data_IF_705195056329
#
_entry.id   IF_705195056329
#
_cell.length_a   1.000
_cell.length_b   1.000
_cell.length_c   1.000
_cell.angle_alpha   90.00
_cell.angle_beta   90.00
_cell.angle_gamma   90.00
#
_symmetry.space_group_name_H-M   'P 1'
#
loop_
_entity.id
_entity.type
_entity.pdbx_description
1 polymer ?
#
# COMPACT_ATOMS: atom_id res chain seq x y z
N UNK A 1 11.53 -56.55 -13.76
CA UNK A 1 11.02 -54.56 -13.36
C UNK A 1 12.34 -54.29 -13.39
N UNK A 2 12.61 -53.35 -13.56
CA UNK A 2 13.97 -52.01 -13.78
C UNK A 2 13.84 -51.42 -12.88
N UNK A 3 14.90 -51.61 -11.76
CA UNK A 3 14.96 -50.95 -10.67
C UNK A 3 15.37 -49.42 -11.70
N UNK A 4 14.82 -48.38 -11.48
CA UNK A 4 15.36 -46.97 -11.93
C UNK A 4 16.61 -46.79 -11.41
N UNK A 5 17.39 -46.71 -12.60
CA UNK A 5 18.90 -46.37 -12.30
C UNK A 5 19.29 -45.53 -12.94
N UNK A 6 19.35 -44.09 -12.87
CA UNK A 6 19.43 -42.70 -12.99
C UNK A 6 19.44 -41.57 -12.39
N UNK A 7 19.54 -41.14 -11.30
CA UNK A 7 19.33 -39.71 -10.82
C UNK A 7 20.80 -38.99 -11.56
N UNK A 8 20.25 -38.76 -13.09
CA UNK A 8 21.53 -38.13 -13.61
C UNK A 8 21.22 -36.43 -12.99
N UNK A 9 22.00 -36.69 -12.72
CA UNK A 9 22.68 -35.03 -12.30
C UNK A 9 22.48 -34.03 -13.42
N UNK A 10 21.61 -32.91 -13.91
CA UNK A 10 21.73 -32.03 -14.43
C UNK A 10 22.98 -31.16 -14.50
N UNK A 11 23.61 -30.27 -15.55
CA UNK A 11 24.60 -29.92 -15.17
C UNK A 11 24.60 -28.47 -13.68
N UNK A 12 25.15 -27.96 -13.03
CA UNK A 12 25.40 -27.26 -12.39
C UNK A 12 24.61 -26.25 -12.60
N UNK A 13 23.62 -25.52 -11.78
CA UNK A 13 22.63 -24.52 -12.77
C UNK A 13 23.71 -23.52 -12.57
N UNK A 14 22.98 -22.55 -13.28
CA UNK A 14 24.29 -21.04 -14.22
C UNK A 14 24.10 -20.43 -12.87
N UNK A 15 23.77 -20.38 -11.23
CA UNK A 15 23.44 -19.55 -10.93
C UNK A 15 23.76 -20.30 -9.15
N UNK A 16 24.20 -19.24 -8.54
CA UNK A 16 25.06 -20.05 -6.86
C UNK A 16 23.30 -19.55 -5.78
N UNK A 17 22.64 -19.45 -6.82
CA UNK A 17 21.26 -18.95 -5.88
C UNK A 17 20.38 -19.96 -6.49
N UNK A 18 20.75 -21.19 -7.40
CA UNK A 18 19.38 -21.87 -7.91
C UNK A 18 19.10 -23.25 -7.09
N UNK A 19 18.55 -23.69 -6.03
CA UNK A 19 18.24 -24.34 -5.19
C UNK A 19 17.22 -25.07 -5.21
N UNK A 20 17.36 -26.05 -6.10
CA UNK A 20 16.68 -27.79 -6.76
C UNK A 20 16.76 -28.61 -5.61
N UNK A 21 15.45 -29.19 -5.22
CA UNK A 21 15.14 -29.66 -4.35
C UNK A 21 14.55 -30.83 -4.87
N UNK A 22 15.01 -32.26 -4.79
CA UNK A 22 14.56 -33.29 -5.45
C UNK A 22 14.24 -34.48 -4.11
N UNK A 23 13.44 -34.36 -3.80
CA UNK A 23 12.81 -35.76 -3.02
C UNK A 23 12.52 -36.63 -3.73
N UNK A 24 13.09 -37.63 -3.25
CA UNK A 24 12.68 -39.16 -3.30
C UNK A 24 12.40 -40.09 -2.06
N UNK A 25 11.06 -40.87 -2.77
CA UNK A 25 10.66 -41.67 -1.70
C UNK A 25 10.49 -43.24 -2.47
N UNK A 26 10.66 -44.06 -1.32
CA UNK A 26 10.52 -45.68 -1.68
C UNK A 26 11.91 -46.05 -1.78
N UNK A 27 11.89 -47.25 -2.35
CA UNK A 27 11.02 -47.89 -3.31
C UNK A 27 10.20 -48.55 -2.27
N UNK A 28 8.51 -48.69 -2.67
CA UNK A 28 7.76 -49.22 -1.50
C UNK A 28 7.28 -50.34 -2.49
N UNK A 29 7.17 -51.59 -2.01
CA UNK A 29 6.43 -52.64 -2.40
C UNK A 29 5.05 -52.71 -2.20
N UNK A 30 3.97 -52.77 -2.91
CA UNK A 30 2.50 -52.16 -2.75
C UNK A 30 1.88 -53.65 -3.95
N UNK A 31 0.94 -54.24 -2.90
CA UNK A 31 0.68 -55.26 -3.44
C UNK A 31 -0.95 -54.73 -3.97
N UNK A 32 -1.22 -56.02 -5.10
CA UNK A 32 -2.35 -55.31 -5.86
C UNK A 32 -3.84 -55.09 -5.22
N UNK A 33 -4.29 -53.69 -5.44
CA UNK A 33 -5.05 -53.18 -5.10
C UNK A 33 -4.84 -52.51 -3.88
N UNK A 34 -3.67 -52.18 -3.17
CA UNK A 34 -3.44 -51.31 -2.37
C UNK A 34 -2.64 -50.03 -2.76
N UNK A 35 -2.27 -49.05 -2.11
CA UNK A 35 -2.20 -48.22 -1.93
C UNK A 35 -0.93 -47.45 -0.63
N UNK A 36 -0.30 -46.51 -1.56
CA UNK A 36 0.56 -45.97 0.04
C UNK A 36 0.22 -43.85 -0.06
N UNK A 37 -0.28 -43.79 1.29
CA UNK A 37 -0.23 -42.63 1.42
C UNK A 37 0.72 -41.58 2.02
N UNK A 38 1.53 -40.94 1.19
CA UNK A 38 2.36 -39.59 1.22
C UNK A 38 1.79 -38.40 1.70
N UNK A 39 2.25 -38.05 3.24
CA UNK A 39 2.23 -36.33 3.55
C UNK A 39 2.99 -35.62 3.93
N UNK A 40 3.24 -34.71 2.89
CA UNK A 40 4.01 -33.71 3.37
C UNK A 40 3.86 -32.44 3.92
N UNK A 41 4.72 -31.68 4.63
CA UNK A 41 4.84 -30.57 5.07
C UNK A 41 6.00 -29.86 5.11
N UNK A 42 5.67 -28.40 4.54
CA UNK A 42 6.95 -27.33 4.16
C UNK A 42 6.77 -26.59 5.14
N UNK A 43 7.83 -26.48 6.01
CA UNK A 43 8.02 -25.42 7.22
C UNK A 43 9.09 -24.06 6.18
N UNK A 44 8.96 -23.32 6.66
CA UNK A 44 9.47 -21.96 6.74
C UNK A 44 9.40 -21.02 7.92
N UNK A 45 10.77 -20.49 8.25
CA UNK A 45 10.53 -19.60 9.29
C UNK A 45 11.64 -19.08 9.90
N UNK A 46 11.66 -17.60 10.39
CA UNK A 46 12.67 -16.88 10.88
C UNK A 46 13.83 -17.66 11.55
N UNK A 47 14.88 -18.06 11.04
CA UNK A 47 16.29 -18.86 12.07
C UNK A 47 15.47 -20.35 12.63
N UNK A 48 16.51 -21.02 13.27
CA UNK A 48 15.67 -22.39 13.35
C UNK A 48 14.69 -22.21 14.38
N UNK A 49 14.45 -21.29 15.28
CA UNK A 49 13.30 -21.42 16.37
C UNK A 49 12.06 -21.23 15.80
N UNK A 50 11.81 -20.00 14.60
CA UNK A 50 10.77 -19.72 14.37
C UNK A 50 10.92 -21.01 12.83
N UNK A 51 11.62 -21.96 12.30
CA UNK A 51 11.28 -23.09 11.73
C UNK A 51 10.66 -24.30 12.64
N UNK A 52 11.18 -24.46 13.64
CA UNK A 52 11.14 -25.53 14.61
C UNK A 52 9.56 -25.08 14.87
N UNK A 53 8.66 -24.06 15.72
CA UNK A 53 7.88 -23.62 15.76
C UNK A 53 6.49 -24.05 14.80
N UNK A 54 7.11 -23.50 13.78
CA UNK A 54 6.26 -23.66 12.27
C UNK A 54 5.73 -25.46 12.07
N UNK A 55 6.95 -25.89 12.15
CA UNK A 55 7.21 -27.45 12.12
C UNK A 55 6.47 -28.08 13.32
N UNK A 56 6.09 -27.69 14.48
CA UNK A 56 5.18 -28.15 15.36
C UNK A 56 3.50 -28.13 15.20
N UNK A 57 3.54 -26.86 14.45
CA UNK A 57 2.22 -26.60 13.79
C UNK A 57 1.93 -27.50 12.77
N UNK A 58 2.49 -27.75 11.93
CA UNK A 58 2.32 -28.99 11.22
C UNK A 58 2.00 -30.40 11.18
N UNK A 59 3.11 -30.43 12.54
CA UNK A 59 3.43 -32.05 13.04
C UNK A 59 1.59 -32.17 13.82
N UNK A 60 1.13 -31.14 14.85
CA UNK A 60 -0.40 -31.07 15.22
C UNK A 60 -1.16 -31.51 13.85
N UNK A 61 -1.07 -30.39 13.19
CA UNK A 61 -1.94 -30.63 12.25
C UNK A 61 -2.34 -32.15 11.52
N UNK A 62 -1.32 -32.60 11.34
CA UNK A 62 -0.85 -34.33 11.02
C UNK A 62 -1.53 -34.79 12.01
N UNK A 63 -1.40 -35.12 13.40
CA UNK A 63 -1.54 -36.01 14.13
C UNK A 63 -3.40 -35.70 14.31
N UNK A 64 -3.98 -34.66 14.04
CA UNK A 64 -5.46 -33.94 14.52
C UNK A 64 -6.20 -34.01 13.40
N UNK A 65 -5.62 -34.48 12.23
CA UNK A 65 -6.34 -34.24 11.08
C UNK A 65 -7.29 -35.43 10.66
N UNK A 66 -7.69 -36.33 11.40
CA UNK A 66 -8.72 -37.30 11.44
C UNK A 66 -9.88 -37.08 12.45
N UNK A 67 -9.43 -36.15 13.88
CA UNK A 67 -10.33 -35.22 14.39
C UNK A 67 -12.19 -35.01 14.54
N UNK A 68 -12.80 -35.89 14.37
CA UNK A 68 -14.10 -34.75 13.89
C UNK A 68 -14.64 -33.52 14.75
N UNK A 69 -13.87 -33.22 15.61
CA UNK A 69 -13.97 -31.56 16.20
C UNK A 69 -13.77 -31.38 15.23
N UNK A 70 -11.87 -31.56 14.96
CA UNK A 70 -11.35 -30.75 13.52
C UNK A 70 -11.37 -30.81 12.31
N UNK A 71 -12.35 -31.83 11.97
CA UNK A 71 -12.89 -32.28 10.06
C UNK A 71 -11.24 -32.72 9.72
N UNK A 72 -11.76 -33.63 8.87
CA UNK A 72 -10.70 -33.90 7.50
C UNK A 72 -10.21 -32.62 6.89
N UNK A 73 -9.07 -31.51 7.36
CA UNK A 73 -8.71 -30.35 6.58
C UNK A 73 -7.54 -30.15 6.50
N UNK A 74 -6.84 -30.43 7.25
CA UNK A 74 -5.56 -29.79 7.55
C UNK A 74 -5.38 -28.37 7.99
N UNK A 75 -6.53 -28.48 8.16
CA UNK A 75 -7.36 -26.55 8.37
C UNK A 75 -6.58 -26.18 10.35
N UNK A 76 -5.53 -24.65 10.27
CA UNK A 76 -5.11 -24.61 11.65
C UNK A 76 -6.16 -23.19 11.88
N UNK A 77 -5.98 -22.50 12.77
CA UNK A 77 -6.62 -21.61 13.32
C UNK A 77 -5.63 -20.55 12.02
N UNK A 78 -7.07 -19.67 11.27
CA UNK A 78 -6.38 -18.39 10.71
C UNK A 78 -7.05 -16.89 10.67
N UNK A 79 -6.10 -15.91 10.92
CA UNK A 79 -6.82 -14.72 11.19
C UNK A 79 -8.26 -14.89 10.33
N UNK A 80 -9.20 -13.85 10.84
CA UNK A 80 -9.96 -13.15 10.37
C UNK A 80 -9.46 -13.09 8.55
N UNK A 81 -11.15 -12.71 7.80
CA UNK A 81 -10.53 -12.48 6.11
C UNK A 81 -10.26 -10.66 6.70
N UNK A 82 -9.35 -9.90 5.35
CA UNK A 82 -8.78 -9.15 5.48
C UNK A 82 -10.21 -8.15 4.83
N UNK A 83 -10.74 -7.26 5.44
CA UNK A 83 -11.84 -5.74 5.31
C UNK A 83 -11.84 -5.32 3.82
N UNK A 84 -13.01 -5.37 3.41
CA UNK A 84 -12.90 -4.10 2.17
C UNK A 84 -12.94 -3.04 2.04
N UNK A 85 -11.64 -1.95 1.78
CA UNK A 85 -11.95 -0.68 1.66
C UNK A 85 -11.75 0.06 0.78
N UNK A 86 -11.72 1.37 1.02
CA UNK A 86 -11.84 2.30 0.01
C UNK A 86 -10.99 3.50 0.22
N UNK A 87 -10.71 4.25 -0.70
CA UNK A 87 -9.49 5.56 -0.22
C UNK A 87 -10.17 6.79 -1.05
N UNK A 88 -10.58 7.72 -0.41
CA UNK A 88 -10.71 9.24 -1.24
C UNK A 88 -10.03 10.06 -0.66
N UNK A 89 -9.12 10.44 -1.74
CA UNK A 89 -7.98 11.40 -1.73
C UNK A 89 -9.02 12.78 -1.74
N UNK A 90 -7.93 13.83 -0.42
CA UNK A 90 -8.08 15.21 -0.81
C UNK A 90 -6.67 15.68 -0.61
N UNK A 91 -7.61 17.07 -0.25
CA UNK A 91 -5.69 18.16 -0.26
C UNK A 91 -4.77 17.67 0.89
N UNK A 92 -4.27 17.32 1.21
CA UNK A 92 -3.05 17.31 2.12
C UNK A 92 -3.89 15.99 3.06
N UNK A 93 -4.97 15.24 2.77
CA UNK A 93 -5.55 14.07 3.15
C UNK A 93 -6.39 13.20 2.67
N UNK A 94 -6.02 11.84 3.10
CA UNK A 94 -6.81 10.56 3.00
C UNK A 94 -8.19 10.05 3.39
N UNK A 95 -9.31 10.13 3.27
CA UNK A 95 -10.39 9.35 3.84
C UNK A 95 -10.20 8.18 3.90
N UNK A 96 -10.03 7.05 4.77
CA UNK A 96 -9.66 5.80 4.35
C UNK A 96 -11.66 5.26 5.19
N UNK A 97 -11.98 3.91 5.06
CA UNK A 97 -13.39 3.66 5.13
C UNK A 97 -13.16 2.28 4.83
N UNK A 98 -13.97 1.29 5.73
CA UNK A 98 -13.67 -0.14 5.61
C UNK A 98 -15.31 -0.68 5.95
N UNK A 99 -15.37 -2.24 5.10
CA UNK A 99 -16.32 -2.76 6.19
C UNK A 99 -16.49 -3.55 7.11
N UNK A 100 -17.42 -4.47 8.08
CA UNK A 100 -17.64 -5.09 8.76
C UNK A 100 -17.22 -6.62 8.86
N UNK A 101 -16.92 -7.20 7.66
CA UNK A 101 -17.36 -8.19 7.10
C UNK A 101 -16.38 -9.33 8.08
N UNK A 102 -15.35 -8.84 8.85
CA UNK A 102 -14.31 -9.40 9.49
C UNK A 102 -14.95 -9.70 10.96
N UNK A 103 -16.11 -9.29 11.38
CA UNK A 103 -16.12 -8.80 12.45
C UNK A 103 -17.47 -10.52 12.88
N UNK A 104 -17.86 -10.71 11.92
CA UNK A 104 -18.46 -11.92 11.47
C UNK A 104 -18.04 -13.13 10.87
N UNK A 105 -16.90 -13.30 10.55
CA UNK A 105 -16.00 -14.60 10.54
C UNK A 105 -16.34 -15.55 11.19
N UNK A 106 -16.42 -16.66 11.21
CA UNK A 106 -15.97 -18.09 11.77
C UNK A 106 -14.49 -18.56 11.51
N UNK A 107 -13.75 -18.96 12.41
CA UNK A 107 -12.31 -19.59 12.68
C UNK A 107 -13.12 -20.81 11.89
N UNK A 108 -12.12 -21.13 10.10
CA UNK A 108 -12.25 -21.57 9.65
C UNK A 108 -11.66 -23.53 10.13
N UNK A 109 -10.75 -23.64 11.18
CA UNK A 109 -10.15 -24.65 12.22
C UNK A 109 -11.96 -25.10 12.58
N UNK A 110 -11.85 -23.37 13.89
CA UNK A 110 -12.35 -24.04 14.95
C UNK A 110 -14.60 -23.94 15.10
N UNK A 111 -14.53 -23.12 13.83
CA UNK A 111 -16.11 -22.66 13.61
C UNK A 111 -16.52 -21.36 14.65
N UNK A 112 -15.49 -21.17 15.70
CA UNK A 112 -15.65 -20.09 16.76
C UNK A 112 -15.25 -18.99 15.85
N UNK A 113 -16.28 -17.67 16.92
CA UNK A 113 -16.43 -16.22 15.68
C UNK A 113 -15.15 -16.11 17.38
N UNK A 114 -13.74 -15.45 16.59
CA UNK A 114 -12.77 -15.05 17.44
C UNK A 114 -12.27 -13.57 16.84
N UNK A 115 -12.87 -12.97 16.41
CA UNK A 115 -12.53 -11.78 15.42
C UNK A 115 -12.29 -10.42 16.92
N UNK A 116 -11.24 -9.96 16.87
CA UNK A 116 -10.79 -9.09 17.95
C UNK A 116 -10.84 -7.49 17.53
N UNK A 117 -10.38 -7.14 16.34
CA UNK A 117 -9.97 -5.93 16.03
C UNK A 117 -9.31 -5.45 14.33
N UNK A 118 -9.25 -4.32 14.49
CA UNK A 118 -8.32 -3.95 12.84
C UNK A 118 -7.14 -3.22 13.20
N UNK A 119 -6.35 -3.21 12.25
CA UNK A 119 -5.19 -1.96 12.39
C UNK A 119 -4.91 -1.59 10.92
N UNK A 120 -5.09 -0.42 10.80
CA UNK A 120 -4.59 0.46 9.70
C UNK A 120 -3.05 0.70 9.53
N UNK A 121 -2.59 0.14 8.60
CA UNK A 121 -1.27 0.06 7.78
C UNK A 121 -0.70 1.24 6.56
N UNK A 122 0.05 2.01 7.22
CA UNK A 122 0.21 3.14 5.76
C UNK A 122 1.68 3.10 5.50
N UNK A 123 2.55 2.86 4.25
CA UNK A 123 3.44 3.56 4.16
C UNK A 123 3.81 4.48 2.56
N UNK A 124 4.92 4.77 2.39
CA UNK A 124 5.37 5.96 1.63
C UNK A 124 5.97 5.07 0.52
N UNK A 125 5.68 5.70 -0.64
CA UNK A 125 6.38 4.51 -2.21
C UNK A 125 6.58 2.89 -2.04
N UNK A 126 6.44 2.31 -3.14
CA UNK A 126 6.36 1.01 -3.03
C UNK A 126 7.38 0.24 -2.54
N UNK A 127 8.15 0.30 -1.71
CA UNK A 127 9.36 0.09 -0.88
C UNK A 127 9.61 0.98 0.25
N UNK A 128 8.51 1.65 0.32
CA UNK A 128 8.56 2.37 2.01
C UNK A 128 8.23 1.09 3.50
N UNK A 129 8.88 1.58 4.26
CA UNK A 129 8.28 0.64 5.33
C UNK A 129 6.92 0.84 5.78
N UNK A 130 6.41 -0.36 6.15
CA UNK A 130 4.44 -0.21 7.02
C UNK A 130 4.77 0.34 8.36
N UNK A 131 3.73 1.73 8.03
CA UNK A 131 3.78 2.13 9.83
C UNK A 131 2.54 1.73 10.29
N UNK A 132 2.09 1.43 11.08
CA UNK A 132 1.04 1.49 12.45
C UNK A 132 -0.16 2.99 12.16
N UNK A 133 -1.10 2.82 11.55
CA UNK A 133 -1.50 4.29 12.18
C UNK A 133 -2.58 4.54 12.90
N UNK A 134 -3.35 3.32 13.36
CA UNK A 134 -4.65 2.97 14.02
C UNK A 134 -4.29 1.49 14.70
N UNK A 135 -4.73 1.43 15.36
CA UNK A 135 -5.21 -0.05 16.33
C UNK A 135 -6.69 0.10 16.52
N UNK A 136 -7.89 -0.42 16.37
CA UNK A 136 -8.79 -0.62 17.26
C UNK A 136 -9.32 -2.02 17.29
N UNK A 137 -9.93 -2.31 18.45
CA UNK A 137 -10.68 -3.38 18.89
C UNK A 137 -12.19 -3.21 19.61
N UNK A 138 -12.63 -4.75 20.33
CA UNK A 138 -13.36 -5.04 20.96
C UNK A 138 -12.85 -3.95 22.15
N UNK A 139 -14.71 -3.70 22.73
CA UNK A 139 -14.64 -3.30 24.15
C UNK A 139 -14.53 -4.75 25.23
N UNK A 140 -13.80 -5.06 25.34
CA UNK A 140 -14.17 -6.50 26.40
C UNK A 140 -12.49 -6.58 27.46
N UNK A 141 -11.87 -7.29 27.59
CA UNK A 141 -10.58 -8.17 28.47
C UNK A 141 -9.46 -8.16 28.12
N UNK A 142 -9.48 -7.84 26.67
CA UNK A 142 -8.21 -8.26 25.62
C UNK A 142 -8.44 -7.19 25.25
N UNK A 143 -6.67 -6.62 24.38
CA UNK A 143 -6.18 -5.20 23.82
C UNK A 143 -6.04 -4.47 24.76
N UNK A 144 -6.16 -3.04 23.84
CA UNK A 144 -6.66 -1.36 24.41
C UNK A 144 -7.90 -1.43 24.64
N UNK A 145 -8.98 -1.65 23.97
CA UNK A 145 -10.51 -1.72 24.04
C UNK A 145 -10.86 -0.31 23.84
N UNK A 146 -10.42 -0.03 22.48
CA UNK A 146 -10.94 1.42 22.12
C UNK A 146 -11.73 1.78 21.30
N UNK A 147 -12.84 0.10 21.18
CA UNK A 147 -14.09 0.25 20.42
C UNK A 147 -13.69 0.57 19.15
N UNK A 148 -14.70 -0.36 17.78
CA UNK A 148 -14.39 -1.04 16.87
C UNK A 148 -14.82 0.68 15.82
N UNK A 149 -14.09 1.19 14.36
CA UNK A 149 -14.68 2.12 13.88
C UNK A 149 -13.98 1.78 12.79
N UNK A 150 -14.89 2.15 11.48
CA UNK A 150 -15.09 1.98 10.27
C UNK A 150 -14.43 2.94 9.21
N UNK A 151 -13.50 3.93 10.00
CA UNK A 151 -13.14 5.40 9.06
C UNK A 151 -12.07 5.63 9.82
N UNK A 152 -11.06 6.05 9.36
CA UNK A 152 -9.62 7.24 9.52
C UNK A 152 -9.64 8.27 8.57
N UNK A 153 -9.28 9.24 8.79
CA UNK A 153 -9.05 10.43 8.30
C UNK A 153 -7.35 10.62 8.45
N UNK A 154 -6.69 10.29 7.51
CA UNK A 154 -5.03 10.44 7.51
C UNK A 154 -5.17 11.72 7.25
N UNK A 155 -4.84 12.94 8.01
CA UNK A 155 -4.29 14.19 7.54
C UNK A 155 -2.61 14.21 7.82
N UNK A 156 -1.84 13.59 8.14
CA UNK A 156 -0.57 13.13 7.81
C UNK A 156 0.38 12.71 6.59
N UNK A 157 -0.52 13.39 5.68
CA UNK A 157 -0.05 13.37 4.07
C UNK A 157 0.28 14.30 3.31
N UNK A 158 1.21 14.84 2.63
CA UNK A 158 1.72 15.48 1.40
C UNK A 158 1.09 15.00 0.05
N UNK A 159 0.83 16.12 -0.27
CA UNK A 159 0.31 15.95 -1.72
C UNK A 159 1.76 15.42 -2.92
N UNK A 160 1.13 14.88 -3.98
CA UNK A 160 2.03 14.36 -4.68
C UNK A 160 2.94 13.32 -4.17
N UNK A 161 2.82 12.38 -2.84
CA UNK A 161 3.37 11.19 -2.31
C UNK A 161 2.24 10.45 -2.69
N UNK A 162 2.67 9.32 -3.22
CA UNK A 162 2.30 7.94 -3.22
C UNK A 162 2.31 7.23 -1.86
N UNK A 163 0.81 7.01 -1.14
CA UNK A 163 0.88 6.78 -0.27
C UNK A 163 0.03 4.93 -0.63
N UNK A 164 0.37 3.84 0.01
CA UNK A 164 -0.17 2.92 0.25
C UNK A 164 -1.04 2.40 1.97
N UNK A 165 -1.77 1.60 1.40
CA UNK A 165 -2.81 1.71 2.49
C UNK A 165 -3.21 0.31 2.70
N UNK A 166 -3.63 -0.23 3.69
CA UNK A 166 -4.29 -1.73 3.91
C UNK A 166 -4.99 -1.55 5.32
N UNK A 167 -5.69 -1.75 5.90
CA UNK A 167 -6.68 -2.39 6.71
C UNK A 167 -6.61 -3.89 6.90
N UNK A 168 -6.21 -4.74 8.15
CA UNK A 168 -5.89 -5.92 8.13
C UNK A 168 -6.82 -5.80 9.21
N UNK A 169 -7.29 -7.80 9.50
CA UNK A 169 -8.12 -8.05 10.83
C UNK A 169 -7.25 -8.79 11.57
N UNK A 170 -7.56 -8.76 12.91
CA UNK A 170 -7.13 -9.92 13.84
C UNK A 170 -7.94 -10.16 14.60
N UNK A 171 -7.63 -11.64 14.88
CA UNK A 171 -8.55 -12.32 16.03
C UNK A 171 -7.78 -12.34 17.15
N UNK A 172 -8.31 -12.52 18.76
CA UNK A 172 -7.27 -12.75 19.97
C UNK A 172 -6.27 -13.70 20.13
N UNK A 173 -6.87 -14.90 19.06
CA UNK A 173 -5.87 -16.48 19.26
C UNK A 173 -6.51 -17.35 20.77
N UNK A 174 -6.01 -18.26 20.83
CA UNK A 174 -6.70 -18.79 22.16
C UNK A 174 -5.33 -19.50 23.09
N UNK A 175 -4.77 -18.60 24.04
CA UNK A 175 -3.55 -18.42 24.75
C UNK A 175 -3.82 -20.13 25.82
N UNK A 176 -5.28 -20.43 25.82
CA UNK A 176 -4.99 -21.59 26.43
C UNK A 176 -4.86 -22.77 25.73
N UNK A 177 -5.05 -22.92 24.53
CA UNK A 177 -4.29 -24.06 23.65
C UNK A 177 -2.66 -23.03 22.92
N UNK A 178 -1.97 -22.75 23.59
CA UNK A 178 -1.04 -21.92 23.06
C UNK A 178 -1.54 -21.21 22.23
N UNK A 179 -2.24 -21.09 21.32
CA UNK A 179 -2.20 -19.97 20.25
C UNK A 179 -2.11 -18.83 20.00
N UNK A 180 -1.33 -18.30 19.43
CA UNK A 180 -1.18 -16.53 19.46
C UNK A 180 -2.31 -15.98 18.38
N UNK A 181 -2.23 -14.87 18.73
CA UNK A 181 -2.85 -13.62 17.80
C UNK A 181 -2.57 -14.06 16.32
N UNK A 182 -3.54 -13.95 15.42
CA UNK A 182 -3.19 -13.92 14.07
C UNK A 182 -4.08 -12.27 13.22
N UNK A 183 -3.14 -12.10 12.31
CA UNK A 183 -3.41 -10.88 11.72
C UNK A 183 -3.10 -11.02 9.88
N UNK A 184 -4.49 -10.08 9.72
CA UNK A 184 -4.60 -10.98 8.41
C UNK A 184 -3.43 -10.28 7.20
N UNK A 185 -3.53 -10.86 6.01
CA UNK A 185 -2.40 -10.09 5.27
C UNK A 185 -2.25 -8.86 5.04
N UNK A 186 -1.06 -8.23 4.84
CA UNK A 186 -0.89 -6.91 4.07
C UNK A 186 -0.86 -6.86 2.38
N UNK A 187 -1.07 -7.72 1.94
CA UNK A 187 -1.43 -8.17 0.26
C UNK A 187 -1.93 -7.59 -0.01
N UNK A 188 -3.35 -7.20 0.64
CA UNK A 188 -4.55 -6.30 -0.41
C UNK A 188 -4.34 -5.02 -0.13
N UNK A 189 -2.99 -4.57 -0.37
CA UNK A 189 -2.65 -3.31 -0.24
C UNK A 189 -3.29 -1.72 -1.52
N UNK A 190 -3.71 -1.01 -1.23
CA UNK A 190 -4.49 -0.26 -2.10
C UNK A 190 -3.06 1.18 -2.27
N UNK A 191 -2.94 1.99 -3.73
CA UNK A 191 -2.25 3.28 -3.06
C UNK A 191 -3.34 3.94 -3.92
N UNK A 192 -2.41 5.47 -3.23
CA UNK A 192 -3.34 6.74 -3.71
C UNK A 192 -2.74 7.98 -3.51
N UNK A 193 -2.64 8.53 -4.36
CA UNK A 193 -2.10 10.25 -4.21
C UNK A 193 -2.74 11.03 -3.47
N UNK A 194 -2.70 11.77 -2.66
CA UNK A 194 -3.41 12.91 -2.01
C UNK A 194 -2.76 14.27 -2.91
N UNK A 195 -3.71 15.16 -2.95
CA UNK A 195 -3.61 16.53 -3.61
C UNK A 195 -4.81 17.28 -4.37
N UNK A 196 -5.91 15.90 -4.92
CA UNK A 196 -6.79 16.81 -5.49
C UNK A 196 -7.93 16.80 -4.68
N UNK A 197 -8.47 18.45 -4.61
CA UNK A 197 -9.55 18.16 -3.91
C UNK A 197 -10.82 17.63 -4.89
N UNK A 198 -11.41 16.61 -4.88
CA UNK A 198 -12.95 16.54 -5.44
C UNK A 198 -13.67 17.27 -5.21
N UNK A 199 -13.88 18.81 -6.05
CA UNK A 199 -14.44 19.56 -6.21
C UNK A 199 -13.98 21.18 -4.99
N UNK A 200 -13.34 21.74 -5.63
CA UNK A 200 -13.27 23.12 -5.40
C UNK A 200 -14.54 23.41 -5.76
N UNK A 201 -15.73 23.87 -5.27
CA UNK A 201 -16.98 24.15 -5.78
C UNK A 201 -17.17 26.08 -5.25
N UNK A 202 -17.64 26.61 -5.84
CA UNK A 202 -17.74 28.43 -5.52
C UNK A 202 -16.48 29.03 -4.75
N UNK A 203 -16.70 30.40 -4.50
CA UNK A 203 -15.99 31.24 -4.42
C UNK A 203 -14.55 31.34 -3.26
N UNK A 204 -14.38 29.41 -2.72
CA UNK A 204 -12.98 28.77 -1.96
C UNK A 204 -11.91 28.72 -2.75
N UNK A 205 -11.41 30.51 -3.04
CA UNK A 205 -9.87 30.63 -3.03
C UNK A 205 -9.06 30.04 -2.05
N UNK A 206 -9.02 28.89 -1.30
CA UNK A 206 -8.32 28.03 -0.44
C UNK A 206 -8.29 26.84 -0.93
N UNK A 207 -6.62 26.92 -0.90
CA UNK A 207 -5.76 25.10 -1.55
C UNK A 207 -4.74 25.47 -2.91
N UNK A 208 -5.53 26.25 -3.38
CA UNK A 208 -3.87 26.52 -4.96
C UNK A 208 -3.12 26.06 -4.66
N UNK A 209 -1.92 25.20 -4.77
CA UNK A 209 -0.42 25.25 -3.66
C UNK A 209 0.20 24.49 -5.31
N UNK A 210 1.53 25.06 -4.61
CA UNK A 210 2.31 23.97 -5.23
C UNK A 210 3.23 23.05 -4.97
N UNK A 211 3.21 21.71 -5.83
CA UNK A 211 3.63 20.44 -4.92
C UNK A 211 4.78 19.69 -6.30
N UNK A 212 5.52 19.38 -5.19
CA UNK A 212 6.13 19.77 -4.08
C UNK A 212 6.49 20.93 -3.72
N UNK A 213 6.28 21.43 -2.41
CA UNK A 213 6.67 22.25 -1.62
C UNK A 213 7.01 22.92 -0.56
N UNK A 214 8.35 22.66 -0.13
CA UNK A 214 9.66 23.02 -1.19
C UNK A 214 9.96 21.97 -2.49
N UNK A 215 10.48 22.42 -3.44
CA UNK A 215 10.71 21.34 -4.36
C UNK A 215 12.49 21.09 -3.93
N UNK A 216 12.61 19.95 -4.22
CA UNK A 216 13.85 19.22 -3.52
C UNK A 216 14.73 18.48 -4.90
N UNK A 217 15.40 18.62 -5.13
CA UNK A 217 16.42 18.19 -6.27
C UNK A 217 16.33 16.32 -6.22
N UNK A 218 16.38 15.98 -5.07
CA UNK A 218 16.08 14.64 -5.07
C UNK A 218 14.77 14.81 -4.40
N UNK A 219 13.60 13.89 -5.43
CA UNK A 219 12.88 13.50 -5.37
C UNK A 219 12.76 12.37 -4.39
N UNK A 220 12.07 12.71 -3.20
CA UNK A 220 11.58 11.32 -2.21
C UNK A 220 11.21 10.30 -2.98
N UNK A 221 11.44 9.20 -2.32
CA UNK A 221 10.78 7.70 -2.28
C UNK A 221 9.22 8.44 -2.31
N UNK A 222 8.86 7.56 -3.30
CA UNK A 222 6.98 8.09 -3.62
C UNK A 222 6.86 8.93 -4.29
N UNK A 223 7.75 10.34 -4.43
CA UNK A 223 7.24 11.18 -5.21
C UNK A 223 6.81 10.98 -6.55
N UNK A 224 5.84 11.32 -7.12
CA UNK A 224 5.25 10.51 -8.50
C UNK A 224 5.07 11.88 -10.03
N UNK A 225 6.45 11.68 -10.67
CA UNK A 225 6.22 12.31 -11.77
C UNK A 225 6.79 11.23 -12.95
N UNK A 226 6.41 10.07 -12.63
CA UNK A 226 7.01 8.89 -14.60
C UNK A 226 6.93 9.85 -15.82
N UNK A 227 8.56 9.65 -15.66
CA UNK A 227 8.76 10.79 -17.62
C UNK A 227 8.19 9.36 -18.36
N UNK A 228 7.29 10.20 -19.36
CA UNK A 228 6.23 9.68 -20.62
C UNK A 228 7.28 10.32 -21.63
N UNK A 229 7.04 9.39 -22.72
CA UNK A 229 7.15 10.42 -24.18
C UNK A 229 6.82 11.77 -24.85
N UNK A 230 5.80 12.19 -23.79
CA UNK A 230 5.14 12.98 -23.61
C UNK A 230 5.77 14.35 -23.06
N UNK A 231 6.56 13.95 -21.95
CA UNK A 231 7.15 15.01 -20.75
C UNK A 231 7.90 13.76 -20.45
N UNK A 232 9.53 13.90 -20.86
CA UNK A 232 10.27 13.17 -20.12
C UNK A 232 11.00 14.10 -18.65
N UNK A 233 10.84 15.01 -18.30
CA UNK A 233 11.49 15.66 -17.48
C UNK A 233 11.16 14.57 -15.77
N UNK A 234 12.50 14.67 -15.49
CA UNK A 234 12.41 14.07 -14.22
C UNK A 234 11.94 14.72 -12.65
N UNK A 235 12.68 16.27 -13.54
CA UNK A 235 12.00 17.68 -11.98
C UNK A 235 10.87 17.96 -12.71
N UNK A 236 9.91 18.17 -11.96
CA UNK A 236 8.63 18.67 -12.35
C UNK A 236 7.98 18.95 -10.78
N UNK A 237 7.10 19.91 -10.78
CA UNK A 237 6.08 20.09 -9.56
C UNK A 237 4.76 20.87 -10.74
N UNK A 238 3.92 20.94 -9.90
CA UNK A 238 2.39 20.88 -10.04
C UNK A 238 1.79 21.83 -9.21
N UNK A 239 1.00 22.22 -10.04
CA UNK A 239 0.06 23.24 -9.32
C UNK A 239 -0.96 22.61 -9.41
N UNK A 240 -1.83 22.62 -8.08
CA UNK A 240 -2.76 21.90 -7.79
C UNK A 240 -4.04 22.75 -7.32
N UNK A 241 -5.12 22.08 -7.15
CA UNK A 241 -6.46 22.64 -7.26
C UNK A 241 -6.81 23.82 -8.33
N UNK A 242 -6.61 23.62 -8.99
CA UNK A 242 -6.94 24.85 -10.15
C UNK A 242 -8.60 24.89 -10.45
N UNK A 243 -9.01 25.85 -10.91
CA UNK A 243 -10.66 25.55 -11.03
C UNK A 243 -11.10 24.57 -12.46
N UNK A 244 -12.34 24.16 -12.20
CA UNK A 244 -12.63 22.77 -13.21
C UNK A 244 -13.24 23.50 -13.63
N UNK A 245 -13.56 22.87 -15.20
CA UNK A 245 -14.61 23.36 -16.05
C UNK A 245 -13.96 25.00 -16.83
N UNK A 246 -12.97 25.19 -16.28
CA UNK A 246 -12.94 26.55 -16.76
C UNK A 246 -11.36 26.77 -17.19
N UNK A 247 -10.44 27.87 -18.26
CA UNK A 247 -9.87 27.76 -18.43
C UNK A 247 -9.00 28.69 -17.48
N UNK A 248 -7.25 28.36 -17.10
CA UNK A 248 -6.41 28.52 -16.50
C UNK A 248 -4.81 29.07 -16.78
N UNK A 249 -4.52 30.34 -16.10
CA UNK A 249 -2.98 30.27 -16.52
C UNK A 249 -2.57 30.34 -15.14
N UNK A 250 -1.22 29.73 -15.12
CA UNK A 250 -0.11 30.17 -14.18
C UNK A 250 0.78 31.13 -14.51
N UNK A 251 0.81 31.92 -14.21
CA UNK A 251 2.20 32.98 -14.44
C UNK A 251 3.06 33.01 -13.39
N UNK A 252 4.37 32.14 -13.27
CA UNK A 252 5.22 32.57 -12.64
C UNK A 252 6.26 33.79 -12.39
N UNK A 253 6.97 34.21 -11.69
CA UNK A 253 7.55 35.32 -11.48
C UNK A 253 9.11 34.59 -10.58
N UNK A 254 9.63 35.75 -10.70
CA UNK A 254 11.11 35.72 -9.74
C UNK A 254 10.81 36.55 -8.38
N UNK A 255 11.69 36.46 -7.53
CA UNK A 255 11.11 37.54 -6.41
C UNK A 255 11.17 38.89 -6.46
N UNK A 256 11.93 39.36 -7.61
CA UNK A 256 12.29 40.57 -8.53
C UNK A 256 10.81 40.77 -9.00
N UNK A 257 9.95 40.11 -9.75
CA UNK A 257 9.06 40.72 -10.32
C UNK A 257 9.08 39.85 -11.69
N UNK A 258 10.17 39.54 -11.91
CA UNK A 258 10.70 39.13 -13.63
C UNK A 258 9.64 37.64 -14.37
N UNK A 259 9.39 37.73 -15.00
CA UNK A 259 8.71 36.82 -15.49
C UNK A 259 9.16 35.70 -15.90
N UNK A 260 9.34 34.66 -15.52
CA UNK A 260 9.96 33.57 -16.04
C UNK A 260 9.01 32.59 -16.83
N UNK A 261 7.98 32.49 -16.54
CA UNK A 261 6.68 31.56 -17.97
C UNK A 261 5.23 31.63 -17.47
N UNK A 262 5.29 31.34 -18.43
CA UNK A 262 3.39 31.06 -18.56
C UNK A 262 3.00 29.72 -19.10
N UNK A 263 2.59 29.27 -17.96
CA UNK A 263 1.59 27.85 -18.34
C UNK A 263 0.43 27.85 -18.71
N UNK A 264 -0.42 27.42 -19.54
CA UNK A 264 -1.89 26.90 -19.53
C UNK A 264 -2.62 25.72 -19.30
N UNK A 265 -3.06 25.93 -18.92
CA UNK A 265 -4.08 24.37 -18.58
C UNK A 265 -4.69 23.75 -19.61
N UNK A 266 -4.23 22.94 -20.12
CA UNK A 266 -4.58 22.03 -21.22
C UNK A 266 -5.69 21.27 -21.53
N UNK A 267 -6.45 21.08 -20.37
CA UNK A 267 -7.79 20.53 -20.44
C UNK A 267 -8.88 21.47 -19.51
N UNK A 268 -9.42 21.95 -19.60
CA UNK A 268 -10.15 23.10 -18.49
C UNK A 268 -11.16 21.86 -17.53
N UNK A 269 -11.42 20.58 -17.88
CA UNK A 269 -11.32 19.52 -16.83
C UNK A 269 -10.31 19.66 -15.32
N UNK A 270 -9.41 19.69 -16.12
CA UNK A 270 -8.04 19.25 -15.36
C UNK A 270 -8.13 20.08 -14.45
N UNK A 271 -7.69 20.25 -13.16
CA UNK A 271 -7.29 21.07 -11.95
C UNK A 271 -6.10 21.41 -11.55
N UNK A 272 -4.55 20.68 -12.14
CA UNK A 272 -4.13 20.95 -12.30
C UNK A 272 -2.73 21.24 -13.66
N UNK A 273 -2.08 21.66 -13.58
CA UNK A 273 -0.81 22.32 -14.50
C UNK A 273 0.53 22.14 -13.71
N UNK A 274 0.85 21.51 -14.36
CA UNK A 274 2.61 20.81 -14.12
C UNK A 274 3.65 22.20 -14.92
N UNK A 275 5.10 22.07 -14.37
CA UNK A 275 6.30 22.31 -14.87
C UNK A 275 7.62 21.51 -14.72
N UNK A 276 7.85 21.57 -15.70
CA UNK A 276 9.63 21.39 -15.78
C UNK A 276 10.82 21.97 -14.79
N UNK A 277 10.28 23.24 -14.18
CA UNK A 277 11.16 23.83 -13.96
C UNK A 277 12.14 24.49 -15.24
N UNK A 278 11.79 24.19 -15.84
CA UNK A 278 12.65 25.34 -17.12
C UNK A 278 11.86 26.71 -17.91
N UNK A 279 12.46 27.59 -18.10
CA UNK A 279 11.75 28.98 -18.13
C UNK A 279 11.70 29.05 -19.63
N UNK A 280 11.04 30.10 -19.50
CA UNK A 280 10.99 30.46 -21.35
C UNK A 280 11.97 30.67 -22.57
N UNK A 281 12.82 30.58 -21.76
CA UNK A 281 14.38 30.73 -22.13
C UNK A 281 15.32 29.83 -22.53
N UNK A 282 14.60 28.76 -21.90
CA UNK A 282 15.28 27.03 -22.44
C UNK A 282 15.94 26.83 -21.28
N UNK A 283 16.34 27.39 -19.70
CA UNK A 283 17.24 27.69 -19.19
C UNK A 283 16.82 26.58 -17.40
N UNK A 284 16.60 25.69 -17.22
CA UNK A 284 16.57 25.51 -16.02
C UNK A 284 16.96 26.49 -14.93
N UNK A 285 15.82 26.70 -14.07
CA UNK A 285 15.39 28.30 -12.79
C UNK A 285 16.69 27.63 -12.14
N UNK A 286 16.79 28.66 -10.81
CA UNK A 286 18.07 28.52 -9.99
C UNK A 286 17.72 27.98 -8.47
N UNK A 287 17.92 27.64 -7.82
CA UNK A 287 17.44 28.10 -6.11
C UNK A 287 16.77 28.93 -5.76
N UNK A 288 15.63 29.33 -4.98
CA UNK A 288 15.12 30.29 -4.51
C UNK A 288 13.84 30.34 -4.14
N UNK A 289 13.33 31.54 -4.13
CA UNK A 289 11.70 31.74 -4.02
C UNK A 289 11.29 32.55 -5.35
N UNK A 290 10.38 31.49 -5.79
CA UNK A 290 9.60 31.81 -6.82
C UNK A 290 7.93 32.48 -6.21
N UNK A 291 7.18 33.22 -7.24
CA UNK A 291 5.90 33.81 -6.80
C UNK A 291 5.31 33.55 -8.47
N UNK A 292 3.79 32.84 -7.97
CA UNK A 292 3.29 32.59 -9.04
C UNK A 292 1.78 33.38 -9.04
N UNK A 293 1.00 33.44 -9.97
CA UNK A 293 -0.31 34.28 -9.93
C UNK A 293 -1.27 33.57 -11.29
N UNK A 294 -2.42 32.97 -10.32
CA UNK A 294 -2.96 32.17 -11.14
C UNK A 294 -4.59 32.80 -11.56
N UNK A 295 -4.49 32.78 -12.89
CA UNK A 295 -5.47 33.85 -13.25
C UNK A 295 -6.63 32.75 -14.45
N UNK A 296 -7.77 32.72 -14.43
CA UNK A 296 -8.92 31.99 -14.70
C UNK A 296 -10.35 33.05 -15.29
N UNK A 297 -10.84 31.98 -16.27
CA UNK A 297 -12.09 32.55 -16.65
C UNK A 297 -13.56 31.96 -15.47
N UNK A 298 -13.35 30.83 -14.34
CA UNK A 298 -14.22 30.35 -13.97
C UNK A 298 -14.84 31.72 -13.40
N UNK A 299 -16.42 31.62 -12.81
CA UNK A 299 -17.25 32.46 -12.86
C UNK A 299 -16.86 32.93 -11.30
N UNK A 300 -16.82 34.21 -10.89
CA UNK A 300 -16.12 34.44 -9.57
C UNK A 300 -14.76 34.16 -9.07
N UNK A 301 -14.17 33.68 -9.93
CA UNK A 301 -12.41 33.77 -9.48
C UNK A 301 -12.35 34.94 -9.73
N UNK A 302 -10.86 35.40 -8.32
CA UNK A 302 -10.29 36.81 -8.57
C UNK A 302 -8.80 35.74 -8.45
N UNK A 303 -7.55 36.88 -9.15
CA UNK A 303 -6.47 36.40 -9.46
C UNK A 303 -6.06 35.56 -8.03
N UNK A 304 -5.17 34.38 -7.79
CA UNK A 304 -4.83 34.07 -6.74
C UNK A 304 -3.32 34.39 -6.97
N UNK A 305 -2.48 34.82 -5.69
CA UNK A 305 -1.26 34.83 -5.50
C UNK A 305 -0.45 33.95 -4.67
N UNK A 306 0.55 33.00 -4.94
CA UNK A 306 1.03 31.85 -4.15
C UNK A 306 2.62 32.51 -4.44
N UNK A 307 3.37 31.53 -3.39
CA UNK A 307 4.68 31.60 -3.16
C UNK A 307 5.24 29.86 -3.40
N UNK A 308 6.31 29.62 -4.09
CA UNK A 308 7.01 28.31 -3.99
C UNK A 308 8.36 28.75 -4.00
N UNK A 309 8.91 27.14 -3.11
CA UNK A 309 10.85 27.11 -3.15
C UNK A 309 11.38 26.04 -3.66
N UNK A 310 12.15 26.59 -4.44
CA UNK A 310 13.43 25.14 -5.13
C UNK A 310 14.73 25.54 -4.42
N UNK A 311 14.66 24.28 -4.06
CA UNK A 311 16.45 24.06 -3.52
C UNK A 311 16.57 22.91 -4.61
N UNK A 312 18.40 23.48 -4.56
CA UNK A 312 19.11 22.77 -5.76
C UNK A 312 20.35 22.19 -4.91
#
# INVERSE_FOLDING_TARGET
>A
MRLMSDGQWLAPPPSIHDYRFLQKLGPFDIAGHDSVRIVFAFGIGEGLAGLRANMEWANLLFQHSIDPAFGYRWLGPSAPQSPIFHLDPGDRQVRITWDSAAENAADPATGEYDFEGYRLWRKTGANGSWTLMLESDLIDDIGLNTGLIHEFLDTDVANGFQYYYVVTAYDRGNPAAGIESFESGRSGATNVEPGLKVGTQGEAQSGIHVVPNPFVLASPEGFGFAPTNENPALERILFVNLPANASATVTIFSLTGDEIIKLRKADPASRTVDWDLITKSRQKVVAGVYMYVVESDAPGFKDFIGKFMVVR
#
